data_IF_533099328911
#
_entry.id   IF_533099328911
#
_cell.length_a   1.000
_cell.length_b   1.000
_cell.length_c   1.000
_cell.angle_alpha   90.00
_cell.angle_beta   90.00
_cell.angle_gamma   90.00
#
_symmetry.space_group_name_H-M   'P 1'
#
loop_
_entity.id
_entity.type
_entity.pdbx_description
1 polymer ?
#
# COMPACT_ATOMS: atom_id res chain seq x y z
N UNK A 1 -5.25 9.97 -1.32
CA UNK A 1 -6.38 9.97 -0.42
C UNK A 1 -7.39 10.06 -1.31
N UNK A 2 -8.81 8.90 -0.69
CA UNK A 2 -9.97 8.75 -0.79
C UNK A 2 -9.95 7.40 -0.29
N UNK A 3 -10.76 7.67 1.12
CA UNK A 3 -11.76 6.30 2.12
C UNK A 3 -12.39 7.84 2.54
N UNK A 4 -13.76 7.42 2.47
CA UNK A 4 -14.73 7.74 3.25
C UNK A 4 -14.61 8.85 4.73
N UNK A 5 -13.32 8.06 5.05
CA UNK A 5 -13.21 8.17 6.86
C UNK A 5 -11.78 8.66 7.26
N UNK A 6 -11.37 7.63 6.69
CA UNK A 6 -9.62 7.90 7.23
C UNK A 6 -9.33 7.88 5.64
N UNK A 7 -7.76 8.51 5.77
CA UNK A 7 -6.38 8.51 5.09
C UNK A 7 -6.22 7.06 4.68
N UNK A 8 -5.63 6.82 3.90
CA UNK A 8 -4.62 5.34 3.67
C UNK A 8 -3.47 5.26 4.75
N UNK A 9 -2.80 6.26 4.71
CA UNK A 9 -1.83 6.60 6.16
C UNK A 9 -2.60 6.36 7.29
N UNK A 10 -3.34 6.69 7.33
CA UNK A 10 -3.89 6.83 9.09
C UNK A 10 -4.55 4.78 9.40
N UNK A 11 -5.13 4.46 8.27
CA UNK A 11 -5.47 3.69 8.14
C UNK A 11 -3.96 2.28 8.36
N UNK A 12 -3.27 2.60 7.63
CA UNK A 12 -2.17 1.65 7.83
C UNK A 12 -1.41 1.67 9.25
N UNK A 13 -0.87 3.42 9.55
CA UNK A 13 -0.34 3.31 11.09
C UNK A 13 -1.73 2.62 11.83
N UNK A 14 -2.87 2.63 12.37
CA UNK A 14 -3.41 1.88 12.53
C UNK A 14 -3.23 0.80 12.98
N UNK A 15 -3.73 -0.03 12.00
CA UNK A 15 -3.24 -1.64 11.60
C UNK A 15 -2.12 -1.91 11.93
N UNK A 16 -1.02 -1.55 11.52
CA UNK A 16 0.11 -1.84 12.16
C UNK A 16 0.52 -1.54 13.87
N UNK A 17 0.07 -0.77 14.27
CA UNK A 17 -0.17 -0.93 15.26
C UNK A 17 -0.85 -1.79 16.28
N UNK A 18 -2.15 -2.20 15.74
CA UNK A 18 -2.46 -3.68 15.84
C UNK A 18 -1.71 -5.02 15.54
N UNK A 19 -1.04 -4.60 14.78
CA UNK A 19 -0.07 -6.21 14.08
C UNK A 19 0.99 -5.30 13.07
N UNK A 20 2.29 -5.57 13.82
CA UNK A 20 3.72 -4.92 13.03
C UNK A 20 3.61 -6.17 11.82
N UNK A 21 3.27 -7.20 12.46
CA UNK A 21 3.56 -8.22 10.49
C UNK A 21 2.62 -8.22 9.65
N UNK A 22 1.50 -7.05 10.11
CA UNK A 22 0.81 -7.08 8.51
C UNK A 22 1.29 -6.47 7.41
N UNK A 23 1.19 -7.69 6.09
CA UNK A 23 1.73 -7.31 4.94
C UNK A 23 0.94 -6.26 4.41
N UNK A 24 1.36 -5.07 3.74
CA UNK A 24 0.58 -4.38 3.00
C UNK A 24 0.84 -3.98 2.05
N UNK A 25 -0.61 -3.66 1.00
CA UNK A 25 -0.38 -3.27 -0.36
C UNK A 25 -0.82 -1.88 -0.33
N UNK A 26 -0.46 -0.84 -1.29
CA UNK A 26 -0.84 0.42 -0.97
C UNK A 26 -1.41 0.58 -2.83
N UNK A 27 -2.49 1.66 -3.15
CA UNK A 27 -3.34 1.07 -4.45
C UNK A 27 -4.03 2.67 -4.55
N UNK A 28 -3.29 3.47 -5.80
CA UNK A 28 -3.77 4.48 -6.15
C UNK A 28 -3.11 4.49 -7.76
N UNK A 29 -4.57 5.59 -8.13
CA UNK A 29 -4.16 6.03 -9.42
C UNK A 29 -3.15 7.36 -9.68
N UNK A 30 -2.36 8.16 -8.74
CA UNK A 30 -1.60 8.71 -8.99
C UNK A 30 -0.17 8.18 -8.50
N UNK A 31 0.76 8.32 -9.53
CA UNK A 31 2.49 8.01 -9.64
C UNK A 31 3.20 7.12 -8.16
N UNK A 32 3.64 6.53 -7.94
CA UNK A 32 4.74 6.28 -7.02
C UNK A 32 5.13 6.60 -6.11
N UNK A 33 5.85 8.19 -6.75
CA UNK A 33 6.36 9.44 -6.58
C UNK A 33 5.32 10.21 -6.12
N UNK A 34 3.88 10.53 -6.22
CA UNK A 34 3.61 11.32 -5.31
C UNK A 34 3.24 10.40 -4.26
N UNK A 35 2.72 9.39 -4.02
CA UNK A 35 2.75 8.82 -2.86
C UNK A 35 3.84 8.48 -1.68
N UNK A 36 5.22 8.42 -2.43
CA UNK A 36 6.01 8.36 -1.43
C UNK A 36 6.63 9.72 -0.57
N UNK A 37 6.11 10.81 -1.71
CA UNK A 37 6.38 12.33 -1.01
C UNK A 37 4.83 12.53 0.31
N UNK A 38 3.92 11.94 -0.14
CA UNK A 38 2.53 12.17 0.04
C UNK A 38 2.68 11.43 1.43
N UNK A 39 3.13 10.18 1.89
CA UNK A 39 3.09 9.01 3.13
C UNK A 39 4.61 9.27 3.77
N UNK A 40 5.42 10.16 3.31
CA UNK A 40 6.48 10.73 4.17
C UNK A 40 7.08 9.17 4.70
N UNK A 41 8.47 8.85 4.21
CA UNK A 41 9.28 8.09 4.58
C UNK A 41 8.90 6.52 4.80
N UNK A 42 7.97 6.12 4.39
CA UNK A 42 7.89 4.89 4.32
C UNK A 42 8.56 4.07 2.48
N UNK A 43 10.03 3.95 2.36
CA UNK A 43 10.65 3.87 1.31
C UNK A 43 10.53 2.46 0.61
N UNK A 44 10.19 1.55 1.27
CA UNK A 44 9.41 0.23 0.55
C UNK A 44 8.40 -0.28 0.80
N UNK A 45 7.21 0.60 1.11
CA UNK A 45 5.91 -0.47 1.02
C UNK A 45 5.34 -0.55 -0.26
N UNK A 46 5.34 -1.70 -1.01
CA UNK A 46 4.30 -2.58 -1.63
C UNK A 46 3.36 -1.46 -2.45
N UNK A 47 3.86 -0.80 -3.69
CA UNK A 47 2.36 -0.14 -4.14
C UNK A 47 2.27 -0.69 -5.78
N UNK A 48 0.85 -0.34 -5.61
CA UNK A 48 0.16 -1.16 -7.13
C UNK A 48 -0.57 -0.12 -7.74
N UNK A 49 -0.37 0.62 -8.95
CA UNK A 49 -0.65 1.60 -9.43
C UNK A 49 -1.89 1.17 -10.18
N UNK A 50 -3.32 2.14 -10.19
CA UNK A 50 -4.64 1.83 -10.57
C UNK A 50 -4.33 2.66 -11.81
N UNK A 51 -4.62 2.24 -13.15
CA UNK A 51 -5.95 0.40 -13.47
C UNK A 51 -4.72 -0.88 -13.37
N UNK A 52 -4.77 -1.85 -12.74
CA UNK A 52 -4.42 -2.75 -12.73
C UNK A 52 -5.16 -3.98 -13.34
N UNK A 53 -4.92 -4.90 -14.11
CA UNK A 53 -5.68 -6.46 -14.20
C UNK A 53 -5.43 -7.24 -12.99
N UNK A 54 -6.32 -8.11 -12.50
CA UNK A 54 -6.37 -9.16 -12.22
C UNK A 54 -5.33 -9.99 -11.97
N UNK A 55 -4.08 -10.43 -13.16
CA UNK A 55 -3.02 -11.35 -12.98
C UNK A 55 -1.73 -10.19 -11.99
N UNK A 56 -2.06 -8.46 -12.47
CA UNK A 56 -1.13 -8.08 -12.01
C UNK A 56 -1.12 -8.03 -9.88
N UNK A 57 -2.51 -7.87 -9.96
CA UNK A 57 -3.00 -8.10 -8.69
C UNK A 57 -2.51 -9.42 -8.18
N UNK A 58 -2.50 -10.49 -8.30
CA UNK A 58 -2.42 -11.48 -8.18
C UNK A 58 -0.63 -11.56 -7.54
N UNK A 59 -0.28 -11.40 -8.59
CA UNK A 59 1.46 -11.38 -8.52
C UNK A 59 2.11 -10.43 -7.63
N UNK A 60 1.27 -9.54 -7.36
CA UNK A 60 2.06 -8.13 -6.03
C UNK A 60 1.27 -8.80 -5.05
N UNK A 61 0.52 -9.58 -4.74
CA UNK A 61 0.14 -10.06 -3.64
C UNK A 61 1.07 -11.12 -3.42
N UNK A 62 1.29 -12.11 -4.39
CA UNK A 62 2.42 -13.23 -3.92
C UNK A 62 4.05 -12.86 -3.88
N UNK A 63 4.05 -11.90 -4.28
CA UNK A 63 5.18 -10.79 -4.20
C UNK A 63 5.51 -10.33 -2.64
N UNK A 64 4.69 -10.00 -2.33
CA UNK A 64 4.57 -9.52 -0.97
C UNK A 64 4.10 -10.16 0.15
N UNK A 65 4.05 -11.49 -0.03
CA UNK A 65 3.77 -12.64 1.33
C UNK A 65 4.88 -13.53 1.09
N UNK A 66 5.60 -13.28 0.17
CA UNK A 66 7.43 -14.67 -0.17
C UNK A 66 8.05 -13.74 0.38
N UNK A 67 8.16 -12.12 0.54
CA UNK A 67 9.25 -11.44 1.25
C UNK A 67 9.03 -11.71 2.53
N UNK A 68 9.93 -12.54 3.23
CA UNK A 68 9.96 -13.12 4.56
C UNK A 68 9.85 -11.56 5.26
#
# INVERSE_FOLDING_TARGET
MIMPRKGGKEAHDEMHKANPNLKVIFMSGYTADAIHESFGLIARVPFLSKPFGPSSLARKVREVLDTQ
#
